data_IF_229010515389
#
_entry.id   IF_229010515389
#
_cell.length_a   1.000
_cell.length_b   1.000
_cell.length_c   1.000
_cell.angle_alpha   90.00
_cell.angle_beta   90.00
_cell.angle_gamma   90.00
#
_symmetry.space_group_name_H-M   'P 1'
#
loop_
_entity.id
_entity.type
_entity.pdbx_description
1 polymer ?
#
# COMPACT_ATOMS: atom_id res chain seq x y z
N UNK A 1 -6.74 5.39 22.50
CA UNK A 1 -5.55 5.75 22.67
C UNK A 1 -4.64 4.59 21.32
N UNK A 2 -4.58 4.86 20.37
CA UNK A 2 -3.51 3.64 19.12
C UNK A 2 -2.26 5.01 19.34
N UNK A 3 -1.28 4.13 19.48
CA UNK A 3 0.38 4.41 19.29
C UNK A 3 0.79 4.93 17.50
N UNK A 4 0.37 4.91 16.98
CA UNK A 4 0.88 4.57 15.56
C UNK A 4 -0.44 4.79 14.34
N UNK A 5 -1.58 4.04 14.60
CA UNK A 5 -2.68 3.93 13.57
C UNK A 5 -3.90 4.57 13.72
N UNK A 6 -4.47 4.84 12.95
CA UNK A 6 -6.47 5.61 13.86
C UNK A 6 -7.03 5.07 12.85
N UNK A 7 -8.41 5.74 13.02
CA UNK A 7 -9.52 5.27 11.58
C UNK A 7 -9.62 5.95 10.42
N UNK A 8 -8.62 6.99 10.47
CA UNK A 8 -8.84 7.84 9.57
C UNK A 8 -7.60 7.53 9.17
N UNK A 9 -6.84 6.64 9.16
CA UNK A 9 -5.30 6.05 8.33
C UNK A 9 -5.56 5.49 6.98
N UNK A 10 -5.37 6.11 6.15
CA UNK A 10 -5.39 5.48 4.59
C UNK A 10 -4.21 4.35 4.63
N UNK A 11 -4.60 3.20 4.35
CA UNK A 11 -3.71 2.15 4.16
C UNK A 11 -3.69 1.84 2.54
N UNK A 12 -2.79 1.37 2.22
CA UNK A 12 -2.03 0.68 0.63
C UNK A 12 -1.36 -0.42 1.30
N UNK A 13 -1.99 -1.47 0.28
CA UNK A 13 -1.44 -3.17 0.35
C UNK A 13 -0.26 -3.07 -1.01
N UNK A 14 0.58 -3.34 -0.71
CA UNK A 14 1.52 -3.75 -1.36
C UNK A 14 1.38 -5.43 -2.03
N UNK A 15 1.56 -5.94 -2.86
CA UNK A 15 1.11 -7.40 -2.96
C UNK A 15 -0.18 -7.99 -2.66
N UNK A 16 -1.42 -6.75 -2.95
CA UNK A 16 -2.71 -6.95 -3.06
C UNK A 16 -3.55 -8.18 -3.78
N UNK A 17 -2.86 -8.44 -5.00
CA UNK A 17 -2.94 -9.96 -5.99
C UNK A 17 -2.49 -10.84 -5.37
N UNK A 18 -1.90 -11.08 -4.18
CA UNK A 18 -1.21 -12.55 -3.97
C UNK A 18 -2.37 -13.13 -2.77
N UNK A 19 -2.11 -14.20 -2.42
CA UNK A 19 -2.80 -15.41 -2.04
C UNK A 19 -2.83 -14.03 -0.49
N UNK A 20 -2.04 -14.51 0.24
CA UNK A 20 -2.15 -13.36 1.23
C UNK A 20 -2.21 -11.83 1.90
N UNK A 21 -2.03 -11.52 0.55
CA UNK A 21 -2.78 -10.07 0.53
C UNK A 21 -4.25 -9.48 0.19
N UNK A 22 -4.37 -10.84 -0.85
CA UNK A 22 -6.29 -10.69 -0.58
C UNK A 22 -6.65 -11.17 0.37
N UNK A 23 -6.38 -12.31 1.33
CA UNK A 23 -7.07 -12.82 2.62
C UNK A 23 -7.16 -11.92 3.59
N UNK A 24 -6.05 -10.94 3.91
CA UNK A 24 -5.54 -9.92 4.84
C UNK A 24 -6.50 -8.50 4.52
N UNK A 25 -6.73 -8.42 3.15
CA UNK A 25 -7.12 -7.32 2.86
C UNK A 25 -8.65 -7.44 3.46
N UNK A 26 -9.02 -8.12 2.80
CA UNK A 26 -11.11 -8.85 3.34
C UNK A 26 -11.15 -8.83 4.31
N UNK A 27 -10.04 -9.16 5.42
CA UNK A 27 -10.43 -8.98 6.91
C UNK A 27 -10.06 -7.90 7.88
N UNK A 28 -9.00 -7.39 6.68
CA UNK A 28 -9.17 -5.85 7.22
C UNK A 28 -10.03 -4.87 7.20
N UNK A 29 -10.50 -4.73 5.93
CA UNK A 29 -11.55 -4.56 5.12
C UNK A 29 -13.43 -4.53 5.67
N UNK A 30 -13.52 -5.95 6.41
CA UNK A 30 -14.62 -6.56 7.49
C UNK A 30 -13.85 -5.85 8.81
N UNK A 31 -12.89 -5.21 9.53
CA UNK A 31 -12.56 -5.00 10.60
C UNK A 31 -12.89 -3.29 10.44
N UNK A 32 -13.17 -2.97 9.43
CA UNK A 32 -13.50 -1.67 9.34
C UNK A 32 -12.15 -0.76 9.13
N UNK A 33 -11.12 -1.19 8.33
CA UNK A 33 -9.57 -0.17 8.12
C UNK A 33 -10.05 0.20 6.59
N UNK A 34 -9.43 1.65 6.32
CA UNK A 34 -9.91 2.45 5.45
C UNK A 34 -8.21 1.93 4.37
N UNK A 35 -8.44 1.05 3.77
CA UNK A 35 -7.60 0.37 2.58
C UNK A 35 -8.13 0.95 1.66
N UNK A 36 -6.83 1.98 1.23
CA UNK A 36 -7.53 2.94 -0.08
C UNK A 36 -6.88 2.39 -1.51
N UNK A 37 -6.45 1.55 -1.31
CA UNK A 37 -5.71 0.44 -2.77
C UNK A 37 -4.85 -0.40 -2.48
N UNK A 38 -4.23 -0.89 -3.41
CA UNK A 38 -2.79 -1.87 -3.68
C UNK A 38 -2.17 -1.50 -5.09
N UNK A 39 -0.89 -2.25 -4.47
CA UNK A 39 0.29 -1.70 -5.78
C UNK A 39 1.05 -3.34 -6.06
N UNK A 40 0.74 -3.81 -6.91
CA UNK A 40 1.22 -5.11 -8.04
C UNK A 40 1.94 -4.46 -9.58
N UNK A 41 3.20 -4.36 -9.65
CA UNK A 41 3.59 -4.07 -10.72
C UNK A 41 3.21 -5.05 -12.06
N UNK A 42 2.94 -4.59 -13.12
CA UNK A 42 2.28 -5.45 -14.25
C UNK A 42 0.74 -5.24 -14.09
N UNK A 43 0.20 -5.06 -13.54
CA UNK A 43 -1.19 -5.14 -12.93
C UNK A 43 -1.85 -3.53 -12.67
N UNK A 44 -1.34 -3.12 -13.14
CA UNK A 44 -1.74 -1.36 -12.73
C UNK A 44 -3.33 -0.77 -13.46
N UNK A 45 -4.39 -0.47 -13.16
CA UNK A 45 -5.85 -0.45 -13.87
C UNK A 45 -6.90 -1.43 -13.19
N UNK A 46 -6.34 -2.53 -12.75
CA UNK A 46 -6.96 -3.26 -12.14
C UNK A 46 -7.82 -2.88 -10.75
N UNK A 47 -8.92 -3.46 -10.85
CA UNK A 47 -9.66 -3.00 -9.65
C UNK A 47 -9.63 -4.78 -8.72
N UNK A 48 -9.44 -4.97 -7.32
CA UNK A 48 -9.22 -5.87 -6.53
C UNK A 48 -9.56 -5.62 -5.64
N UNK A 49 -10.93 -6.74 -5.28
CA UNK A 49 -11.85 -6.36 -4.18
C UNK A 49 -12.68 -4.77 -3.95
N UNK A 50 -13.15 -4.38 -4.83
CA UNK A 50 -13.45 -2.85 -5.33
C UNK A 50 -12.55 -2.35 -4.73
N UNK A 51 -11.17 -1.92 -5.11
CA UNK A 51 -10.35 -1.16 -4.95
C UNK A 51 -9.25 -0.92 -5.91
N UNK A 52 -8.51 -0.11 -6.55
CA UNK A 52 -7.67 0.37 -7.24
C UNK A 52 -6.36 -0.56 -7.35
N UNK A 53 -5.93 -1.52 -7.91
CA UNK A 53 -4.18 -1.40 -8.16
C UNK A 53 -3.62 -0.91 -9.05
N UNK A 54 -2.54 -0.17 -8.93
CA UNK A 54 -1.63 0.70 -9.11
C UNK A 54 -0.32 0.11 -9.60
N UNK A 55 0.30 0.33 -10.74
CA UNK A 55 2.25 -0.47 -10.74
C UNK A 55 2.59 0.09 -9.72
N UNK A 56 2.65 1.43 -9.72
CA UNK A 56 3.76 1.87 -9.01
C UNK A 56 3.39 2.35 -7.61
N UNK A 57 4.05 2.88 -6.72
CA UNK A 57 3.38 3.12 -5.43
C UNK A 57 3.35 4.77 -5.51
N UNK A 58 4.59 5.54 -6.17
CA UNK A 58 4.44 6.77 -6.53
C UNK A 58 2.81 7.13 -6.95
N UNK A 59 2.51 6.39 -8.09
CA UNK A 59 1.10 6.76 -8.63
C UNK A 59 -0.03 6.70 -7.51
N UNK A 60 0.13 5.09 -6.82
CA UNK A 60 -0.69 5.08 -5.61
C UNK A 60 -0.64 5.89 -4.62
N UNK A 61 0.34 6.77 -4.04
CA UNK A 61 0.45 7.92 -3.22
C UNK A 61 -0.25 9.21 -4.16
N UNK A 62 -0.04 9.31 -5.49
CA UNK A 62 -0.32 10.54 -5.65
C UNK A 62 -1.93 10.78 -5.82
N UNK A 63 -2.36 9.37 -5.70
CA UNK A 63 -3.77 9.18 -6.15
C UNK A 63 -4.46 8.98 -4.90
N UNK A 64 -4.16 7.90 -3.99
CA UNK A 64 -4.91 7.80 -2.45
C UNK A 64 -4.27 8.20 -1.31
N UNK A 65 -3.31 9.29 -1.61
CA UNK A 65 -2.40 10.17 -0.72
C UNK A 65 -2.45 8.98 0.66
N UNK A 66 -2.01 7.96 0.78
CA UNK A 66 -1.98 6.67 1.74
C UNK A 66 -0.94 6.98 2.80
N UNK A 67 -1.17 7.09 4.08
CA UNK A 67 -0.02 7.04 5.57
C UNK A 67 0.44 6.55 5.42
N UNK A 68 -0.13 5.17 5.34
CA UNK A 68 0.66 3.71 5.69
C UNK A 68 0.77 2.95 4.86
N UNK A 69 1.27 2.01 4.63
CA UNK A 69 1.64 0.67 3.49
C UNK A 69 1.60 -0.77 4.28
N UNK A 70 1.20 -1.64 4.04
CA UNK A 70 1.56 -2.96 4.28
C UNK A 70 2.14 -3.92 3.19
N UNK A 71 3.08 -4.46 3.81
CA UNK A 71 3.57 -5.48 2.16
C UNK A 71 4.05 -6.67 2.75
N UNK A 72 2.87 -7.50 1.78
CA UNK A 72 2.71 -9.02 1.39
C UNK A 72 3.38 -9.80 0.26
N UNK A 73 4.61 -9.04 -0.07
CA UNK A 73 5.72 -9.26 -1.18
C UNK A 73 6.73 -10.54 -0.80
N UNK A 74 6.62 -11.41 -1.17
CA UNK A 74 7.75 -12.46 -0.91
C UNK A 74 9.64 -11.72 -0.64
N UNK A 75 10.09 -11.81 -0.29
CA UNK A 75 11.52 -11.75 0.53
C UNK A 75 12.33 -11.67 -0.11
N UNK A 76 12.56 -12.35 -1.68
CA UNK A 76 13.42 -11.41 -2.52
C UNK A 76 13.16 -10.41 -3.42
N UNK A 77 11.87 -9.56 -3.35
CA UNK A 77 11.21 -8.75 -3.97
C UNK A 77 11.11 -6.86 -2.98
N UNK A 78 11.98 -7.91 -1.40
CA UNK A 78 11.69 -6.82 -0.88
C UNK A 78 12.74 -5.85 -0.90
N UNK A 79 13.86 -6.25 -0.87
CA UNK A 79 14.61 -5.02 -0.65
C UNK A 79 14.48 -3.74 -1.48
N UNK A 80 14.18 -4.05 -2.74
CA UNK A 80 13.57 -3.47 -3.78
C UNK A 80 12.88 -2.18 -3.45
N UNK A 81 11.60 -3.04 -2.58
CA UNK A 81 10.30 -2.07 -2.17
C UNK A 81 10.35 -1.16 -1.34
N UNK A 82 10.93 -1.66 -0.13
CA UNK A 82 11.45 -1.07 1.26
C UNK A 82 12.65 -0.02 1.03
N UNK A 83 13.40 0.12 -0.40
CA UNK A 83 14.20 1.14 -0.44
C UNK A 83 13.76 2.36 -1.68
N UNK A 84 12.90 1.81 -2.38
CA UNK A 84 11.88 2.80 -2.94
C UNK A 84 10.98 3.56 -1.89
N UNK A 85 10.49 3.17 -1.28
CA UNK A 85 9.90 3.72 0.26
C UNK A 85 10.87 4.80 1.07
N UNK A 86 12.06 4.69 1.52
CA UNK A 86 12.79 5.21 2.13
C UNK A 86 13.25 6.43 1.33
N UNK A 87 13.65 6.19 -0.04
CA UNK A 87 13.90 7.35 -1.28
C UNK A 87 12.80 8.07 -0.90
N UNK A 88 11.43 7.94 -1.29
CA UNK A 88 10.12 8.42 -1.52
C UNK A 88 10.25 9.44 -0.35
N UNK A 89 10.35 8.99 1.05
CA UNK A 89 10.46 9.49 1.98
C UNK A 89 11.45 10.34 2.37
N UNK A 90 12.74 10.22 1.91
CA UNK A 90 14.01 10.95 2.04
C UNK A 90 13.55 12.09 1.10
N UNK A 91 13.12 12.34 -0.35
CA UNK A 91 13.13 12.84 -1.47
C UNK A 91 11.77 13.95 -0.83
N UNK A 92 10.50 13.43 -0.35
CA UNK A 92 9.73 14.58 0.23
C UNK A 92 10.11 14.85 1.61
N UNK A 93 11.03 14.96 2.12
CA UNK A 93 11.68 15.68 3.35
C UNK A 93 12.78 17.04 2.68
N UNK A 94 12.91 16.25 1.66
CA UNK A 94 14.41 17.38 1.04
C UNK A 94 13.62 18.31 -0.01
N UNK A 95 12.71 18.22 -0.27
CA UNK A 95 11.42 19.98 -0.74
C UNK A 95 10.71 20.64 -0.11
N UNK A 96 11.36 20.76 1.35
CA UNK A 96 11.38 21.77 1.72
C UNK A 96 12.13 22.58 2.25
#
# INVERSE_FOLDING_TARGET
MSVLINKHTRVLVQGITGKNGTFHTEQAIAYGTQIVGGVTPGKGGQRHLDRPVFDSMKDAMRQTEADASVIYVPAPFWPCWILLLRLLKLASNWLW
#
